data_IF_802538368394
#
_entry.id   IF_802538368394
#
_cell.length_a   1.000
_cell.length_b   1.000
_cell.length_c   1.000
_cell.angle_alpha   90.00
_cell.angle_beta   90.00
_cell.angle_gamma   90.00
#
_symmetry.space_group_name_H-M   'P 1'
#
loop_
_entity.id
_entity.type
_entity.pdbx_description
1 polymer ?
#
# COMPACT_ATOMS: atom_id res chain seq x y z
N UNK A 1 9.28 81.83 -7.10
CA UNK A 1 9.21 80.91 -8.85
C UNK A 1 9.22 79.37 -7.99
N UNK A 2 7.94 79.07 -8.42
CA UNK A 2 7.93 77.62 -7.65
C UNK A 2 8.34 76.69 -8.05
N UNK A 3 9.24 75.47 -7.35
CA UNK A 3 9.45 74.27 -7.67
C UNK A 3 8.93 73.14 -6.46
N UNK A 4 8.86 72.30 -6.96
CA UNK A 4 7.33 71.76 -6.43
C UNK A 4 8.39 70.80 -6.06
N UNK A 5 7.89 69.52 -4.82
CA UNK A 5 8.78 68.90 -4.40
C UNK A 5 7.28 67.68 -4.52
N UNK A 6 8.58 66.54 -5.37
CA UNK A 6 7.22 65.22 -4.94
C UNK A 6 7.30 64.82 -3.67
N UNK A 7 6.48 63.71 -3.62
CA UNK A 7 5.81 62.95 -2.70
C UNK A 7 5.77 61.90 -3.48
N UNK A 8 6.31 60.81 -3.21
CA UNK A 8 5.83 59.46 -4.02
C UNK A 8 6.10 58.29 -3.12
N UNK A 9 5.72 57.92 -2.06
CA UNK A 9 5.55 56.71 -1.83
C UNK A 9 6.43 55.37 -2.14
N UNK A 10 6.98 55.01 -1.28
CA UNK A 10 7.75 53.94 -0.17
C UNK A 10 6.85 52.84 -0.70
N UNK A 11 6.29 51.98 -0.98
CA UNK A 11 5.63 50.46 -1.11
C UNK A 11 6.70 49.65 -0.11
N UNK A 12 5.85 49.58 1.15
CA UNK A 12 5.82 48.65 2.23
C UNK A 12 5.79 47.14 0.92
N UNK A 13 6.61 46.17 0.96
CA UNK A 13 6.10 45.00 0.54
C UNK A 13 6.43 44.21 1.85
N UNK A 14 4.55 43.88 2.38
CA UNK A 14 4.70 43.28 3.68
C UNK A 14 4.55 42.00 3.02
N UNK A 15 5.69 40.97 3.45
CA UNK A 15 6.13 39.68 3.06
C UNK A 15 5.58 38.71 3.98
N UNK A 16 3.85 38.36 3.71
CA UNK A 16 3.35 37.42 4.27
C UNK A 16 4.15 35.82 4.68
N UNK A 17 4.39 35.70 5.64
CA UNK A 17 5.55 35.14 5.84
C UNK A 17 4.10 33.72 5.91
N UNK A 18 3.92 32.56 5.13
CA UNK A 18 3.26 31.29 4.48
C UNK A 18 3.70 30.77 5.91
N UNK A 19 3.22 30.04 6.72
CA UNK A 19 3.81 29.25 7.68
C UNK A 19 3.79 28.03 7.11
N UNK A 20 4.75 27.50 6.29
CA UNK A 20 4.51 26.19 5.77
C UNK A 20 3.90 25.07 6.82
N UNK A 21 2.50 24.59 5.86
CA UNK A 21 2.13 23.30 7.17
C UNK A 21 2.74 22.69 6.55
N UNK A 22 3.08 21.57 7.82
CA UNK A 22 4.19 20.16 7.99
C UNK A 22 2.82 19.60 7.57
N UNK A 23 3.22 19.56 6.19
CA UNK A 23 2.80 17.97 5.72
C UNK A 23 3.40 16.87 6.45
N UNK A 24 2.93 16.40 7.68
CA UNK A 24 3.20 15.34 8.37
C UNK A 24 2.96 14.43 7.56
N UNK A 25 3.34 13.21 6.44
CA UNK A 25 3.03 12.25 6.03
C UNK A 25 3.12 11.23 7.19
N UNK A 26 1.68 11.80 7.90
CA UNK A 26 1.44 9.90 8.73
C UNK A 26 1.42 9.17 8.25
N UNK A 27 2.18 8.16 8.35
CA UNK A 27 2.81 6.80 8.55
C UNK A 27 1.09 6.56 8.96
N UNK A 28 -0.32 5.73 8.41
CA UNK A 28 -1.48 4.83 9.08
C UNK A 28 -1.41 4.34 10.29
N UNK A 29 -1.31 5.23 11.12
CA UNK A 29 -1.07 5.03 12.57
C UNK A 29 -1.84 3.75 12.99
N UNK A 30 -1.37 2.36 13.41
CA UNK A 30 -2.35 0.97 13.24
C UNK A 30 -3.13 1.16 14.58
N UNK A 31 -4.03 0.81 14.60
CA UNK A 31 -5.34 0.41 15.73
C UNK A 31 -4.31 -0.43 17.20
N UNK A 32 -4.44 0.06 18.05
CA UNK A 32 -3.68 -0.73 19.32
C UNK A 32 -4.85 -1.84 19.12
N UNK A 33 -4.32 -3.07 19.93
CA UNK A 33 -5.47 -4.18 19.62
C UNK A 33 -5.83 -3.57 21.60
N UNK A 34 -7.51 -4.37 21.63
CA UNK A 34 -8.45 -4.68 21.93
C UNK A 34 -7.77 -5.48 23.09
N UNK A 35 -7.82 -4.78 24.58
CA UNK A 35 -7.62 -5.34 25.73
C UNK A 35 -8.63 -5.61 27.01
N UNK A 36 -9.80 -5.57 25.91
CA UNK A 36 -10.66 -5.41 27.11
C UNK A 36 -11.79 -6.58 26.73
N UNK A 37 -13.02 -7.63 27.17
CA UNK A 37 -13.26 -8.55 26.86
C UNK A 37 -15.00 -8.19 26.83
N UNK A 38 -15.49 -8.53 25.81
CA UNK A 38 -16.99 -7.89 25.66
C UNK A 38 -17.74 -9.52 26.24
N UNK A 39 -17.39 -10.61 25.91
CA UNK A 39 -17.84 -12.14 26.01
C UNK A 39 -18.03 -12.08 27.99
N UNK A 40 -16.74 -11.70 28.15
CA UNK A 40 -16.72 -12.34 29.50
C UNK A 40 -17.89 -11.35 29.98
N UNK A 41 -18.27 -10.08 30.18
CA UNK A 41 -18.48 -9.11 30.49
C UNK A 41 -20.36 -9.18 30.07
N UNK A 42 -20.83 -10.11 29.05
CA UNK A 42 -22.10 -10.18 28.26
C UNK A 42 -22.50 -12.07 29.06
N UNK A 43 -21.58 -12.55 29.66
CA UNK A 43 -21.58 -13.95 30.30
C UNK A 43 -21.76 -13.56 31.62
N UNK A 44 -21.63 -12.28 32.42
CA UNK A 44 -21.76 -12.01 32.98
C UNK A 44 -22.99 -11.23 33.62
N UNK A 45 -23.72 -11.07 32.70
CA UNK A 45 -25.17 -10.32 32.77
C UNK A 45 -25.15 -8.62 32.66
N UNK A 46 -23.89 -8.29 32.10
CA UNK A 46 -23.86 -6.83 32.25
C UNK A 46 -24.38 -6.74 30.78
N UNK A 47 -25.38 -5.42 31.42
CA UNK A 47 -25.88 -5.09 29.77
C UNK A 47 -25.37 -4.12 29.24
N UNK A 48 -25.36 -3.56 27.78
CA UNK A 48 -24.85 -2.90 26.83
C UNK A 48 -24.79 -1.56 27.47
N UNK A 49 -25.80 -1.10 27.63
CA UNK A 49 -26.21 0.23 28.26
C UNK A 49 -25.54 1.02 29.85
N UNK A 50 -24.82 -0.28 30.42
CA UNK A 50 -24.30 0.05 32.15
C UNK A 50 -22.91 0.76 31.44
N UNK A 51 -22.32 0.21 29.83
CA UNK A 51 -20.90 0.57 29.58
C UNK A 51 -21.00 1.88 28.41
N UNK A 52 -21.91 1.55 27.72
CA UNK A 52 -22.42 2.85 26.70
C UNK A 52 -23.78 3.38 26.40
N UNK A 53 -23.87 3.62 27.83
CA UNK A 53 -24.40 4.96 28.03
C UNK A 53 -24.64 6.36 27.25
N UNK A 54 -26.02 6.43 27.02
CA UNK A 54 -26.36 7.39 25.94
C UNK A 54 -25.99 7.73 24.68
N UNK A 55 -25.63 6.15 24.10
CA UNK A 55 -25.53 5.87 22.74
C UNK A 55 -27.50 5.54 21.98
N UNK A 56 -28.32 5.56 23.13
CA UNK A 56 -29.68 5.61 22.44
C UNK A 56 -30.08 7.38 21.96
N UNK A 57 -29.40 8.55 22.26
CA UNK A 57 -29.42 9.39 22.09
C UNK A 57 -28.28 9.77 21.08
N UNK A 58 -27.40 9.02 20.52
CA UNK A 58 -26.17 9.65 19.17
C UNK A 58 -26.98 9.73 18.31
N UNK A 59 -27.37 11.02 17.86
CA UNK A 59 -27.16 11.08 16.25
C UNK A 59 -26.06 10.75 15.26
N UNK A 60 -25.18 10.22 16.04
CA UNK A 60 -23.62 10.67 14.37
C UNK A 60 -22.63 9.57 15.49
N UNK A 61 -22.19 9.15 14.55
CA UNK A 61 -21.11 8.49 15.13
C UNK A 61 -19.70 9.21 15.26
N UNK A 62 -19.67 9.62 16.60
CA UNK A 62 -18.40 10.22 17.33
C UNK A 62 -17.35 9.51 16.94
N UNK A 63 -15.92 10.26 16.45
CA UNK A 63 -14.31 9.53 16.62
C UNK A 63 -14.05 8.66 17.45
N UNK A 64 -14.50 9.07 18.76
CA UNK A 64 -14.38 8.47 20.19
C UNK A 64 -15.26 7.51 20.25
N UNK A 65 -14.71 6.15 21.02
CA UNK A 65 -15.82 5.27 21.49
C UNK A 65 -17.05 5.97 23.08
N UNK A 66 -17.73 5.58 22.85
CA UNK A 66 -18.95 5.46 23.77
C UNK A 66 -19.08 4.90 24.80
N UNK A 67 -17.80 4.76 25.67
CA UNK A 67 -17.80 4.25 26.90
C UNK A 67 -17.50 5.66 27.75
N UNK A 68 -18.59 5.55 28.75
CA UNK A 68 -18.85 6.88 29.67
C UNK A 68 -18.61 6.24 30.77
N UNK A 69 -18.44 5.09 31.39
CA UNK A 69 -18.06 4.26 32.86
C UNK A 69 -16.41 3.97 32.79
N UNK A 70 -16.34 4.41 34.29
CA UNK A 70 -14.89 3.50 34.76
C UNK A 70 -14.99 2.09 34.58
N UNK A 71 -13.75 1.08 34.36
CA UNK A 71 -13.77 -0.16 34.51
C UNK A 71 -13.60 -0.20 36.28
N UNK A 72 -13.16 1.11 37.24
CA UNK A 72 -12.70 1.11 38.53
C UNK A 72 -14.49 0.85 39.11
N UNK A 73 -15.16 1.38 38.39
CA UNK A 73 -16.39 1.20 39.12
C UNK A 73 -17.41 0.03 39.37
N UNK A 74 -16.55 -0.82 38.86
CA UNK A 74 -17.59 -2.60 39.01
C UNK A 74 -15.92 -3.34 39.47
N UNK A 75 -14.59 -3.07 39.51
CA UNK A 75 -13.51 -3.55 39.35
C UNK A 75 -12.57 -2.71 40.86
N UNK A 76 -12.13 -3.67 41.58
CA UNK A 76 -11.60 -3.22 42.52
C UNK A 76 -10.18 -3.70 42.35
N UNK A 77 -9.61 -4.63 41.46
CA UNK A 77 -8.19 -4.65 41.24
C UNK A 77 -7.69 -4.42 39.68
N UNK A 78 -6.60 -5.02 39.14
CA UNK A 78 -5.69 -4.93 37.97
C UNK A 78 -7.24 -4.64 36.59
N UNK A 79 -8.09 -5.07 36.66
CA UNK A 79 -9.08 -4.81 35.89
C UNK A 79 -9.46 -3.28 35.34
N UNK A 80 -10.28 -2.75 36.71
CA UNK A 80 -10.01 -1.62 37.02
C UNK A 80 -9.12 -0.44 36.43
N UNK A 81 -8.01 -0.89 36.09
CA UNK A 81 -7.17 -0.05 35.46
C UNK A 81 -7.03 -0.10 33.93
N UNK A 82 -7.76 -1.04 33.24
CA UNK A 82 -7.18 -0.57 31.97
C UNK A 82 -7.97 0.34 30.97
N UNK A 83 -7.52 0.84 30.42
CA UNK A 83 -7.94 1.77 29.59
C UNK A 83 -8.44 1.65 28.34
N UNK A 84 -9.50 2.00 27.88
CA UNK A 84 -9.80 2.00 26.29
C UNK A 84 -9.15 3.08 25.48
N UNK A 85 -8.46 2.41 24.62
CA UNK A 85 -7.58 2.84 23.46
C UNK A 85 -8.75 3.58 22.96
N UNK A 86 -8.17 4.86 22.31
CA UNK A 86 -8.77 6.02 21.50
C UNK A 86 -8.69 5.30 20.08
N UNK A 87 -9.82 5.51 19.38
CA UNK A 87 -9.55 4.68 18.04
C UNK A 87 -8.84 6.13 16.94
N UNK A 88 -8.32 5.34 16.45
CA UNK A 88 -7.10 6.02 15.32
C UNK A 88 -7.77 6.59 14.09
N UNK A 89 -8.31 5.23 13.63
CA UNK A 89 -8.66 4.64 12.03
C UNK A 89 -10.62 5.80 12.68
N UNK A 90 -10.44 6.76 11.52
CA UNK A 90 -11.90 7.22 11.30
C UNK A 90 -13.00 6.00 10.74
N UNK A 91 -14.23 6.23 11.13
CA UNK A 91 -15.26 5.96 10.49
C UNK A 91 -15.89 6.95 9.26
N UNK A 92 -15.96 6.44 8.16
CA UNK A 92 -16.42 7.62 7.06
C UNK A 92 -17.51 6.89 6.67
N UNK A 93 -18.75 6.73 7.61
CA UNK A 93 -19.95 6.69 7.05
C UNK A 93 -20.78 7.58 8.08
N UNK A 94 -22.45 7.90 7.71
CA UNK A 94 -23.35 8.30 8.95
C UNK A 94 -24.14 7.40 9.32
N UNK A 95 -24.34 7.34 10.97
CA UNK A 95 -25.31 6.68 11.16
C UNK A 95 -25.82 7.39 12.48
N UNK A 96 -26.83 7.56 13.00
CA UNK A 96 -27.54 7.96 13.90
C UNK A 96 -28.00 6.37 14.68
N UNK A 97 -27.64 6.18 16.15
CA UNK A 97 -28.22 5.27 17.36
C UNK A 97 -29.56 5.68 17.11
N UNK A 98 -29.90 6.70 17.52
CA UNK A 98 -31.35 7.38 18.26
C UNK A 98 -32.14 6.82 17.16
N UNK A 99 -32.00 6.86 15.54
CA UNK A 99 -33.08 6.33 14.94
C UNK A 99 -33.13 5.28 14.50
N UNK A 100 -32.07 4.89 14.49
CA UNK A 100 -32.30 3.38 14.51
C UNK A 100 -32.81 2.56 16.04
N UNK A 101 -32.42 3.05 17.35
CA UNK A 101 -32.91 2.26 17.89
C UNK A 101 -34.53 2.63 18.33
N UNK A 102 -35.09 3.70 18.23
CA UNK A 102 -36.72 3.66 18.01
C UNK A 102 -37.40 2.78 17.46
N UNK A 103 -36.66 1.80 16.43
CA UNK A 103 -36.95 0.68 15.46
C UNK A 103 -36.21 -0.66 16.10
N UNK A 104 -35.54 -0.54 16.21
CA UNK A 104 -35.00 -1.96 16.38
C UNK A 104 -33.85 -1.83 18.00
N UNK A 105 -34.39 -2.26 18.88
CA UNK A 105 -34.27 -2.56 20.05
C UNK A 105 -32.87 -3.67 20.35
N UNK A 106 -32.34 -4.84 19.53
CA UNK A 106 -31.44 -5.76 20.14
C UNK A 106 -30.25 -4.99 19.19
N UNK A 107 -29.29 -4.72 19.60
CA UNK A 107 -28.16 -4.33 19.62
C UNK A 107 -27.07 -5.23 18.57
N UNK A 108 -27.36 -6.23 18.76
CA UNK A 108 -26.96 -7.70 18.07
C UNK A 108 -27.68 -7.25 17.09
N UNK A 109 -28.36 -7.67 16.41
CA UNK A 109 -29.16 -7.39 14.74
C UNK A 109 -28.17 -6.61 14.08
N UNK A 110 -27.13 -5.74 14.52
CA UNK A 110 -26.10 -4.74 13.64
C UNK A 110 -24.62 -4.77 13.98
N UNK A 111 -24.64 -5.36 15.49
CA UNK A 111 -23.45 -5.78 15.80
C UNK A 111 -23.26 -7.18 15.87
N UNK A 112 -23.07 -7.87 15.04
CA UNK A 112 -22.48 -9.44 14.54
C UNK A 112 -21.46 -9.98 15.53
N UNK A 113 -20.74 -9.00 15.81
CA UNK A 113 -19.44 -9.35 15.84
C UNK A 113 -18.80 -8.28 16.97
N UNK A 114 -18.22 -8.97 17.91
CA UNK A 114 -17.76 -7.84 19.53
C UNK A 114 -16.18 -7.58 19.43
N UNK A 115 -15.36 -6.86 19.86
CA UNK A 115 -14.53 -6.63 19.72
C UNK A 115 -13.70 -7.73 20.77
N UNK A 116 -12.62 -8.32 20.53
CA UNK A 116 -12.19 -9.70 21.80
C UNK A 116 -10.41 -9.20 21.98
N UNK A 117 -10.29 -9.85 22.97
CA UNK A 117 -8.46 -9.09 22.90
C UNK A 117 -7.79 -9.96 21.74
N UNK A 118 -6.84 -8.73 21.72
CA UNK A 118 -5.86 -9.07 20.51
C UNK A 118 -6.63 -8.77 19.11
N UNK A 119 -7.53 -8.62 18.91
CA UNK A 119 -8.44 -7.70 17.68
C UNK A 119 -7.79 -6.77 17.34
N UNK A 120 -6.79 -6.38 16.57
CA UNK A 120 -6.79 -4.99 15.96
C UNK A 120 -7.53 -4.52 14.39
N UNK A 121 -8.69 -5.27 14.22
CA UNK A 121 -9.23 -4.75 13.20
C UNK A 121 -10.34 -4.48 14.10
N UNK A 122 -11.27 -2.97 13.13
CA UNK A 122 -12.66 -2.75 13.86
C UNK A 122 -13.63 -3.79 13.36
N UNK A 123 -14.20 -4.45 14.42
CA UNK A 123 -15.04 -4.86 14.60
C UNK A 123 -17.10 -4.32 13.98
N UNK A 124 -17.09 -3.51 12.68
CA UNK A 124 -18.07 -2.45 12.80
C UNK A 124 -19.12 -3.44 12.17
N UNK A 125 -20.31 -2.89 12.44
CA UNK A 125 -21.21 -3.87 11.41
C UNK A 125 -21.04 -3.89 9.84
N UNK A 126 -21.18 -5.14 9.48
CA UNK A 126 -21.07 -5.28 7.96
C UNK A 126 -22.24 -4.01 6.99
N UNK A 127 -22.08 -4.06 6.37
CA UNK A 127 -23.08 -3.73 5.59
C UNK A 127 -24.13 -4.62 5.02
N UNK A 128 -24.13 -5.83 4.89
CA UNK A 128 -25.55 -6.89 4.91
C UNK A 128 -26.46 -6.64 6.17
N UNK A 129 -25.93 -6.20 7.13
CA UNK A 129 -26.38 -5.64 8.75
C UNK A 129 -27.54 -4.07 7.99
N UNK A 130 -27.29 -3.34 7.56
CA UNK A 130 -28.13 -2.64 6.85
C UNK A 130 -29.34 -2.77 5.59
N UNK A 131 -28.57 -3.48 4.69
CA UNK A 131 -29.04 -4.17 3.69
C UNK A 131 -29.97 -5.28 3.62
N UNK A 132 -29.88 -6.00 5.27
CA UNK A 132 -31.28 -6.82 5.59
C UNK A 132 -32.39 -6.27 5.35
N UNK A 133 -32.55 -4.72 5.90
CA UNK A 133 -33.94 -3.83 6.19
C UNK A 133 -33.99 -2.95 4.70
N UNK A 134 -32.67 -2.29 4.49
CA UNK A 134 -32.87 -1.31 3.79
C UNK A 134 -32.49 -1.91 1.96
N UNK A 135 -33.48 -1.87 1.52
CA UNK A 135 -33.51 -1.82 0.41
C UNK A 135 -32.82 -0.65 -0.81
N UNK A 136 -31.63 -0.95 -1.48
CA UNK A 136 -30.90 0.04 -1.79
C UNK A 136 -30.06 -1.16 -3.07
N UNK A 137 -30.55 -1.70 -3.92
CA UNK A 137 -30.25 -2.41 -5.42
C UNK A 137 -29.52 -1.91 -6.24
N UNK A 138 -30.60 -0.70 -6.02
CA UNK A 138 -30.84 0.12 -7.47
C UNK A 138 -29.43 1.16 -7.39
N UNK A 139 -29.54 1.75 -5.63
CA UNK A 139 -28.53 3.03 -5.47
C UNK A 139 -27.03 1.85 -5.63
N UNK A 140 -27.27 1.00 -4.95
CA UNK A 140 -25.55 -0.33 -5.10
C UNK A 140 -25.45 -0.66 -6.39
N UNK A 141 -26.38 -0.80 -7.40
CA UNK A 141 -25.89 -1.32 -8.68
C UNK A 141 -25.22 -0.08 -9.70
N UNK A 142 -25.96 1.23 -8.93
CA UNK A 142 -25.12 2.07 -9.59
C UNK A 142 -24.00 3.09 -9.42
N UNK A 143 -23.40 2.23 -8.19
CA UNK A 143 -22.49 3.05 -7.29
C UNK A 143 -22.76 4.33 -6.45
N UNK A 144 -23.74 4.19 -6.22
CA UNK A 144 -23.98 5.58 -5.53
C UNK A 144 -24.30 5.33 -3.90
N UNK A 145 -22.61 5.41 -3.01
CA UNK A 145 -22.87 4.97 -1.86
C UNK A 145 -22.87 6.00 -1.09
N UNK A 146 -22.74 7.35 -1.56
CA UNK A 146 -22.67 8.58 -0.72
C UNK A 146 -23.87 8.62 0.03
N UNK A 147 -25.74 8.19 0.01
CA UNK A 147 -26.23 8.29 1.39
C UNK A 147 -25.92 7.81 2.44
N UNK A 148 -24.90 6.85 2.62
CA UNK A 148 -24.47 6.28 4.07
C UNK A 148 -22.85 6.87 4.08
N UNK A 149 -22.21 6.45 3.31
CA UNK A 149 -20.68 6.64 3.19
C UNK A 149 -20.09 8.51 2.74
N UNK A 150 -19.92 8.78 3.89
CA UNK A 150 -19.16 9.90 4.11
C UNK A 150 -17.69 10.22 3.32
N UNK A 151 -17.04 9.63 2.81
CA UNK A 151 -15.91 9.08 1.52
C UNK A 151 -15.84 7.71 1.49
N UNK A 152 -15.45 7.31 0.60
CA UNK A 152 -15.31 6.20 -0.05
C UNK A 152 -13.69 6.01 -0.11
N UNK A 153 -12.55 7.09 -0.56
CA UNK A 153 -11.57 6.93 -0.16
C UNK A 153 -10.64 6.01 0.22
N UNK A 154 -10.27 5.16 -0.87
CA UNK A 154 -9.34 3.74 0.10
C UNK A 154 -10.13 2.54 0.79
N UNK A 155 -11.31 2.89 0.06
CA UNK A 155 -12.19 1.82 0.18
C UNK A 155 -11.99 0.70 -1.23
N UNK A 156 -11.54 -0.21 -0.80
CA UNK A 156 -11.23 -1.52 -2.13
C UNK A 156 -12.20 -2.55 -1.90
N UNK A 157 -13.23 -2.59 -2.20
CA UNK A 157 -14.41 -3.60 -2.66
C UNK A 157 -13.47 -4.64 -3.16
N UNK A 158 -13.04 -5.76 -3.38
CA UNK A 158 -12.28 -6.88 -3.51
C UNK A 158 -13.45 -7.73 -4.00
N UNK A 159 -14.47 -7.67 -2.93
CA UNK A 159 -15.31 -8.86 -2.61
C UNK A 159 -17.02 -8.08 -3.65
N UNK A 160 -17.14 -6.70 -3.58
CA UNK A 160 -18.31 -5.92 -3.91
C UNK A 160 -18.12 -5.48 -5.17
N UNK A 161 -17.22 -4.85 -5.22
CA UNK A 161 -16.86 -3.84 -6.76
C UNK A 161 -15.70 -4.45 -7.27
N UNK A 162 -15.17 -6.19 -7.57
CA UNK A 162 -14.07 -6.19 -8.47
C UNK A 162 -13.75 -5.79 -9.48
N UNK A 163 -12.78 -4.94 -9.98
CA UNK A 163 -12.97 -4.87 -11.46
C UNK A 163 -12.03 -6.21 -12.04
N UNK A 164 -12.84 -6.96 -12.05
CA UNK A 164 -11.98 -8.50 -12.70
C UNK A 164 -12.02 -8.71 -14.08
N UNK A 165 -11.20 -9.50 -14.63
CA UNK A 165 -11.14 -9.80 -16.37
C UNK A 165 -10.19 -8.66 -17.00
N UNK A 166 -10.51 -8.14 -17.73
CA UNK A 166 -9.80 -6.99 -19.27
C UNK A 166 -9.82 -6.00 -18.72
N UNK A 167 -9.92 -5.55 -17.47
CA UNK A 167 -9.61 -4.08 -16.50
C UNK A 167 -8.62 -3.25 -17.33
N UNK A 168 -7.27 -4.19 -17.09
CA UNK A 168 -5.91 -3.59 -17.86
C UNK A 168 -6.02 -3.33 -19.16
N UNK A 169 -6.58 -3.72 -19.84
CA UNK A 169 -6.58 -3.43 -21.36
C UNK A 169 -7.91 -2.02 -21.00
N UNK A 170 -9.18 -2.03 -20.76
CA UNK A 170 -10.26 -0.97 -20.93
C UNK A 170 -9.95 -0.31 -19.83
N UNK A 171 -9.30 0.17 -19.04
CA UNK A 171 -9.49 0.70 -17.86
C UNK A 171 -8.98 2.31 -18.28
N UNK A 172 -7.71 2.47 -19.60
CA UNK A 172 -7.16 4.01 -20.18
C UNK A 172 -8.24 4.51 -20.70
N UNK A 173 -9.31 3.89 -21.58
CA UNK A 173 -10.35 4.05 -21.93
C UNK A 173 -11.62 4.91 -21.09
N UNK A 174 -11.94 4.04 -19.97
CA UNK A 174 -12.62 4.22 -18.73
C UNK A 174 -12.18 5.65 -18.14
N UNK A 175 -11.34 5.89 -17.97
CA UNK A 175 -10.64 7.00 -17.04
C UNK A 175 -10.50 8.04 -17.91
N UNK A 176 -10.06 8.01 -19.08
CA UNK A 176 -10.56 9.04 -19.97
C UNK A 176 -11.79 9.71 -20.02
N UNK A 177 -13.27 9.19 -20.04
CA UNK A 177 -14.01 9.21 -20.20
C UNK A 177 -15.14 9.65 -19.07
N UNK A 178 -14.59 9.00 -17.89
CA UNK A 178 -15.31 8.92 -16.91
C UNK A 178 -13.95 9.02 -15.05
N UNK A 179 -13.28 9.59 -15.32
CA UNK A 179 -12.06 9.71 -14.35
C UNK A 179 -13.06 9.94 -12.50
N UNK A 180 -13.67 10.98 -12.78
CA UNK A 180 -14.37 11.18 -11.61
C UNK A 180 -15.30 10.26 -11.00
N UNK A 181 -15.80 9.40 -11.64
CA UNK A 181 -16.36 8.27 -11.22
C UNK A 181 -15.15 6.95 -10.67
N UNK A 182 -14.00 6.99 -10.96
CA UNK A 182 -13.13 6.29 -10.03
C UNK A 182 -12.92 7.18 -8.91
N UNK A 183 -12.76 8.20 -9.03
CA UNK A 183 -12.07 9.27 -7.91
C UNK A 183 -13.33 9.36 -6.88
N UNK A 184 -14.22 8.63 -7.17
CA UNK A 184 -15.44 7.96 -5.76
C UNK A 184 -14.57 7.62 -5.02
N UNK A 185 -14.16 6.33 -4.99
CA UNK A 185 -13.27 5.16 -4.31
C UNK A 185 -11.73 5.40 -4.06
N UNK A 186 -11.09 5.59 -5.49
CA UNK A 186 -9.92 5.41 -5.47
C UNK A 186 -8.95 7.29 -5.49
N UNK A 187 -8.07 7.03 -4.63
CA UNK A 187 -7.22 8.43 -4.66
C UNK A 187 -6.18 8.61 -6.08
N UNK A 188 -5.82 9.60 -6.06
CA UNK A 188 -4.79 10.16 -6.89
C UNK A 188 -3.40 9.31 -6.70
N UNK A 189 -3.19 8.81 -5.87
CA UNK A 189 -2.11 8.23 -5.28
C UNK A 189 -1.84 6.57 -5.77
N UNK A 190 -3.19 6.25 -5.89
CA UNK A 190 -3.50 4.80 -6.40
C UNK A 190 -3.40 4.49 -8.27
N UNK A 191 -3.50 5.67 -8.85
CA UNK A 191 -3.16 6.02 -10.34
C UNK A 191 -1.86 6.12 -10.23
N UNK A 192 -1.43 7.00 -9.44
CA UNK A 192 0.30 7.16 -9.40
C UNK A 192 0.99 6.25 -9.15
N UNK A 193 0.68 5.01 -8.98
CA UNK A 193 1.21 3.62 -8.28
C UNK A 193 1.71 2.91 -9.88
N UNK A 194 1.02 3.30 -10.88
CA UNK A 194 1.11 2.72 -12.28
C UNK A 194 1.61 3.73 -13.00
N UNK A 195 1.14 4.87 -12.83
CA UNK A 195 1.03 6.33 -13.92
C UNK A 195 1.84 7.02 -13.36
N UNK A 196 2.94 7.17 -12.49
CA UNK A 196 3.53 8.26 -12.41
C UNK A 196 4.02 9.36 -13.07
N UNK A 197 4.07 10.60 -12.80
CA UNK A 197 4.09 11.61 -13.51
C UNK A 197 5.36 12.07 -14.69
N UNK A 198 6.57 10.89 -14.23
CA UNK A 198 7.56 11.33 -14.86
C UNK A 198 7.90 10.07 -15.28
N UNK A 199 7.21 8.23 -15.71
CA UNK A 199 8.03 7.51 -16.12
C UNK A 199 6.88 6.85 -16.42
N UNK A 200 7.09 6.22 -17.78
CA UNK A 200 5.99 4.85 -18.41
C UNK A 200 5.22 4.53 -17.18
N UNK A 201 4.13 4.24 -17.88
CA UNK A 201 3.25 3.33 -16.65
C UNK A 201 3.78 2.42 -16.55
N UNK A 202 3.76 1.94 -15.13
CA UNK A 202 4.85 0.42 -15.22
C UNK A 202 3.40 -0.21 -14.86
N UNK A 203 3.83 -1.44 -15.99
CA UNK A 203 3.53 -2.74 -15.97
C UNK A 203 2.95 -3.66 -14.57
N UNK A 204 1.59 -4.09 -14.58
CA UNK A 204 1.22 -4.98 -13.63
C UNK A 204 2.22 -5.84 -13.69
N UNK A 205 2.74 -6.18 -14.12
CA UNK A 205 4.30 -6.95 -14.28
C UNK A 205 5.46 -7.53 -13.43
N UNK A 206 5.87 -5.47 -13.56
CA UNK A 206 6.83 -5.02 -13.11
C UNK A 206 6.82 -4.79 -11.39
N UNK A 207 5.12 -4.30 -10.93
CA UNK A 207 4.77 -4.13 -10.15
C UNK A 207 4.17 -5.37 -9.43
N UNK A 208 3.69 -6.58 -9.39
CA UNK A 208 3.40 -7.79 -8.92
C UNK A 208 4.43 -8.96 -9.65
N UNK A 209 5.91 -8.98 -9.63
CA UNK A 209 6.82 -9.82 -10.57
C UNK A 209 5.66 -11.61 -10.22
N UNK A 210 5.40 -12.16 -9.31
CA UNK A 210 4.88 -13.11 -8.97
C UNK A 210 3.41 -13.34 -8.94
N UNK A 211 2.62 -12.45 -9.08
CA UNK A 211 1.11 -12.49 -9.76
C UNK A 211 1.34 -13.44 -10.73
N UNK A 212 0.49 -14.55 -11.15
CA UNK A 212 -0.59 -15.41 -11.91
C UNK A 212 -1.61 -15.30 -12.38
N UNK A 213 -2.38 -14.56 -12.89
CA UNK A 213 -3.47 -14.58 -13.51
C UNK A 213 -4.32 -15.01 -14.57
N UNK A 214 -5.48 -15.42 -14.62
CA UNK A 214 -6.06 -15.91 -16.10
C UNK A 214 -6.08 -15.10 -17.08
N UNK A 215 -6.05 -13.34 -16.91
CA UNK A 215 -5.30 -12.75 -18.12
C UNK A 215 -4.16 -12.56 -18.13
N UNK A 216 -3.34 -12.59 -17.17
CA UNK A 216 -1.75 -13.07 -16.95
C UNK A 216 -1.23 -13.79 -16.66
N UNK A 217 -1.21 -14.86 -17.74
CA UNK A 217 -0.49 -15.87 -17.13
C UNK A 217 1.34 -16.34 -17.42
N UNK A 218 1.85 -15.14 -17.79
CA UNK A 218 2.90 -14.87 -18.02
C UNK A 218 3.89 -13.61 -16.71
N UNK A 219 4.85 -14.29 -15.33
CA UNK A 219 5.11 -13.64 -14.36
C UNK A 219 6.15 -12.32 -15.24
N UNK A 220 6.45 -11.50 -14.55
CA UNK A 220 7.12 -10.21 -14.68
C UNK A 220 8.74 -11.13 -14.46
N UNK A 221 8.79 -11.73 -13.19
CA UNK A 221 10.45 -12.45 -13.13
C UNK A 221 10.35 -13.95 -14.04
N UNK A 222 9.92 -14.04 -14.74
CA UNK A 222 9.96 -15.25 -15.73
C UNK A 222 11.45 -15.65 -15.91
N UNK A 223 12.72 -14.57 -16.64
CA UNK A 223 13.95 -14.88 -16.33
C UNK A 223 14.43 -15.35 -15.16
N UNK A 224 14.05 -14.57 -13.84
CA UNK A 224 14.85 -15.43 -12.81
C UNK A 224 14.55 -16.84 -12.42
N UNK A 225 13.57 -16.86 -12.94
CA UNK A 225 12.61 -18.31 -12.25
C UNK A 225 12.73 -19.61 -12.83
N UNK A 226 12.57 -19.15 -14.55
CA UNK A 226 12.22 -20.49 -15.62
C UNK A 226 13.35 -21.24 -14.88
N UNK A 227 14.60 -21.15 -15.18
CA UNK A 227 15.47 -21.97 -14.89
C UNK A 227 14.68 -23.40 -14.27
N UNK A 228 13.98 -23.71 -13.21
CA UNK A 228 13.74 -24.15 -12.07
C UNK A 228 12.18 -24.46 -12.75
N UNK A 229 11.19 -23.76 -13.32
CA UNK A 229 10.10 -24.26 -14.06
C UNK A 229 10.13 -25.14 -15.47
N UNK A 230 11.26 -24.14 -16.15
CA UNK A 230 11.53 -25.36 -17.17
C UNK A 230 12.68 -26.63 -17.11
N UNK A 231 13.33 -26.25 -15.62
CA UNK A 231 13.39 -27.81 -15.33
C UNK A 231 12.63 -29.35 -14.89
N UNK A 232 11.65 -28.35 -14.04
CA UNK A 232 10.51 -29.10 -13.63
C UNK A 232 9.94 -29.75 -14.71
N UNK A 233 8.64 -28.63 -15.11
CA UNK A 233 7.97 -29.04 -16.40
C UNK A 233 7.72 -28.05 -17.78
N UNK A 234 9.12 -28.11 -18.20
CA UNK A 234 9.20 -27.43 -19.81
C UNK A 234 7.68 -27.91 -20.51
N UNK A 235 7.19 -28.57 -20.87
CA UNK A 235 5.89 -28.88 -21.67
C UNK A 235 4.71 -27.97 -21.26
N UNK A 236 4.78 -27.05 -19.95
CA UNK A 236 3.82 -26.08 -19.54
C UNK A 236 4.06 -24.96 -20.76
N UNK A 237 4.99 -24.45 -20.40
CA UNK A 237 5.57 -23.31 -21.45
C UNK A 237 5.25 -23.66 -22.73
N UNK A 238 5.35 -25.45 -23.49
CA UNK A 238 5.58 -25.55 -24.50
C UNK A 238 4.00 -25.70 -25.73
N UNK A 239 3.15 -25.78 -24.98
CA UNK A 239 1.87 -25.94 -25.13
C UNK A 239 1.63 -24.37 -26.00
N UNK A 240 2.46 -23.35 -25.87
CA UNK A 240 1.72 -22.01 -26.63
C UNK A 240 3.12 -21.80 -26.98
N UNK A 241 4.10 -22.08 -26.25
CA UNK A 241 5.69 -21.03 -27.08
C UNK A 241 6.07 -22.25 -27.88
N UNK A 242 6.78 -22.24 -29.01
CA UNK A 242 7.81 -23.58 -30.02
C UNK A 242 9.42 -22.96 -29.27
N UNK A 243 10.18 -24.36 -29.76
CA UNK A 243 11.52 -24.17 -29.09
C UNK A 243 12.45 -22.99 -29.72
N UNK A 244 12.03 -22.23 -30.36
CA UNK A 244 12.71 -21.18 -31.36
C UNK A 244 12.79 -19.99 -30.59
N UNK A 245 11.39 -19.79 -29.38
CA UNK A 245 11.68 -18.71 -28.30
C UNK A 245 12.77 -18.64 -27.16
N UNK A 246 12.96 -20.50 -26.74
CA UNK A 246 13.85 -20.65 -25.42
C UNK A 246 15.38 -20.15 -26.43
N UNK A 247 15.46 -21.05 -27.97
CA UNK A 247 16.96 -20.88 -28.40
C UNK A 247 17.43 -19.26 -29.14
N UNK A 248 16.16 -18.87 -29.14
CA UNK A 248 16.74 -17.61 -29.93
C UNK A 248 17.11 -16.57 -28.63
N UNK A 249 16.52 -16.88 -27.56
CA UNK A 249 16.70 -15.83 -26.33
C UNK A 249 18.53 -16.48 -25.53
N UNK A 250 18.53 -17.77 -25.61
CA UNK A 250 19.95 -18.23 -25.29
C UNK A 250 20.92 -18.56 -26.08
N UNK A 251 20.95 -18.04 -27.20
CA UNK A 251 21.46 -17.91 -28.18
C UNK A 251 22.29 -16.32 -28.23
N UNK A 252 21.15 -15.78 -28.36
CA UNK A 252 21.34 -14.06 -27.79
C UNK A 252 22.02 -13.58 -26.51
N UNK A 253 22.19 -14.81 -25.57
CA UNK A 253 23.01 -14.03 -24.17
C UNK A 253 23.78 -15.43 -24.52
N UNK A 254 24.15 -16.08 -25.37
CA UNK A 254 25.21 -16.60 -25.16
C UNK A 254 25.20 -18.10 -24.21
N UNK A 255 23.89 -18.55 -23.68
CA UNK A 255 23.72 -19.39 -22.95
C UNK A 255 23.64 -20.48 -23.34
N UNK A 256 24.63 -21.62 -24.12
CA UNK A 256 24.14 -22.63 -25.09
C UNK A 256 24.20 -23.64 -24.14
N UNK A 257 23.26 -24.62 -24.50
CA UNK A 257 23.61 -26.19 -23.69
C UNK A 257 24.84 -26.55 -23.16
N UNK A 258 25.79 -26.29 -23.41
CA UNK A 258 27.18 -26.39 -22.75
C UNK A 258 27.24 -25.73 -21.93
N UNK A 259 26.94 -24.78 -21.42
CA UNK A 259 26.48 -24.36 -19.71
C UNK A 259 25.69 -24.83 -18.78
N UNK A 260 25.48 -25.61 -18.87
CA UNK A 260 24.13 -26.19 -17.80
C UNK A 260 24.62 -27.71 -17.38
N UNK A 261 25.63 -26.95 -16.69
CA UNK A 261 26.49 -28.20 -15.61
C UNK A 261 25.81 -27.48 -14.37
N UNK A 262 25.47 -28.51 -13.33
CA UNK A 262 24.70 -28.11 -11.92
C UNK A 262 26.05 -26.96 -11.23
N UNK A 263 25.60 -25.79 -11.16
CA UNK A 263 26.38 -24.73 -10.18
C UNK A 263 27.83 -24.52 -11.20
N UNK A 264 27.96 -23.09 -11.25
CA UNK A 264 27.29 -21.92 -11.48
C UNK A 264 27.34 -21.50 -12.35
N UNK A 265 26.26 -20.33 -13.39
CA UNK A 265 26.04 -19.41 -14.04
C UNK A 265 27.12 -18.52 -13.85
N UNK A 266 27.81 -18.52 -12.63
CA UNK A 266 28.85 -17.08 -12.45
C UNK A 266 30.37 -18.07 -12.38
N UNK A 267 31.46 -17.60 -12.82
CA UNK A 267 32.93 -18.47 -12.04
C UNK A 267 33.24 -18.11 -10.61
N UNK A 268 33.95 -18.97 -10.57
CA UNK A 268 34.51 -18.54 -9.16
C UNK A 268 35.37 -17.81 -8.84
N UNK A 269 34.72 -16.86 -7.22
CA UNK A 269 35.23 -15.64 -6.96
C UNK A 269 34.46 -14.37 -7.97
N UNK A 270 34.08 -14.98 -8.45
CA UNK A 270 32.64 -13.41 -9.43
C UNK A 270 32.06 -12.61 -7.95
N UNK A 271 30.98 -13.11 -6.78
CA UNK A 271 30.71 -12.70 -5.99
C UNK A 271 31.95 -12.29 -4.98
N UNK A 272 32.76 -12.39 -4.52
CA UNK A 272 33.78 -11.63 -3.68
C UNK A 272 35.23 -11.45 -3.50
N UNK A 273 36.00 -12.01 -4.89
CA UNK A 273 37.51 -11.98 -4.67
C UNK A 273 37.23 -11.11 -5.99
N UNK A 274 37.78 -9.85 -6.05
CA UNK A 274 38.25 -8.87 -6.87
C UNK A 274 39.77 -9.32 -7.57
N UNK A 275 40.56 -10.63 -7.50
CA UNK A 275 41.52 -11.18 -7.68
C UNK A 275 41.23 -12.05 -9.07
N UNK A 276 40.00 -12.74 -8.59
CA UNK A 276 39.64 -13.62 -9.67
C UNK A 276 39.44 -13.18 -10.82
N UNK A 277 39.70 -12.17 -11.76
CA UNK A 277 39.29 -11.37 -12.93
C UNK A 277 37.87 -11.90 -13.69
N UNK A 278 37.07 -11.90 -12.45
CA UNK A 278 35.53 -12.20 -13.54
C UNK A 278 34.92 -11.95 -11.61
N UNK A 279 35.26 -10.76 -11.26
CA UNK A 279 34.88 -10.05 -10.09
C UNK A 279 32.91 -9.41 -10.42
N UNK A 280 32.04 -9.12 -10.41
CA UNK A 280 30.94 -8.80 -10.54
C UNK A 280 30.92 -6.96 -9.81
N UNK A 281 31.56 -7.09 -9.49
CA UNK A 281 31.98 -5.16 -9.15
C UNK A 281 32.57 -4.76 -10.59
N UNK A 282 33.34 -5.46 -10.88
CA UNK A 282 33.98 -4.65 -12.50
C UNK A 282 33.34 -5.35 -14.00
N UNK A 283 31.99 -6.51 -13.45
CA UNK A 283 31.52 -6.41 -14.47
C UNK A 283 29.71 -5.12 -14.54
N UNK A 284 29.57 -5.52 -13.30
CA UNK A 284 28.68 -3.98 -12.95
C UNK A 284 28.76 -2.79 -13.24
N UNK A 285 30.26 -2.28 -13.11
CA UNK A 285 30.44 -1.20 -13.95
C UNK A 285 30.45 -0.69 -15.40
N UNK A 286 30.58 -2.38 -15.75
CA UNK A 286 30.02 -1.79 -17.40
C UNK A 286 28.82 -2.03 -17.80
N UNK A 287 28.18 -2.60 -17.68
CA UNK A 287 26.85 -2.57 -17.61
C UNK A 287 25.82 -3.07 -16.64
N UNK A 288 25.75 -2.84 -15.58
CA UNK A 288 24.58 -2.91 -14.64
C UNK A 288 23.38 -3.41 -15.33
N UNK A 289 22.60 -3.00 -16.50
CA UNK A 289 21.71 -3.65 -17.14
C UNK A 289 21.51 -5.18 -17.43
N UNK A 290 22.68 -4.86 -18.13
CA UNK A 290 22.69 -7.07 -18.59
C UNK A 290 22.20 -7.76 -17.49
N UNK A 291 22.90 -7.55 -16.02
CA UNK A 291 22.72 -7.98 -14.70
C UNK A 291 21.30 -8.06 -14.68
N UNK A 292 20.30 -6.90 -14.63
CA UNK A 292 19.02 -7.11 -14.70
C UNK A 292 17.62 -7.60 -15.71
N UNK A 293 19.02 -8.16 -16.74
CA UNK A 293 18.30 -8.73 -18.07
C UNK A 293 18.26 -10.18 -17.36
N UNK A 294 18.79 -11.00 -16.83
CA UNK A 294 18.65 -11.97 -16.29
C UNK A 294 18.52 -12.02 -14.84
N UNK A 295 18.31 -11.13 -13.98
CA UNK A 295 18.35 -11.04 -12.83
C UNK A 295 16.43 -10.26 -12.46
N UNK A 296 15.74 -10.45 -13.39
CA UNK A 296 15.05 -9.58 -13.84
C UNK A 296 13.88 -9.06 -12.29
N UNK A 297 13.85 -9.58 -10.90
CA UNK A 297 13.34 -8.83 -9.76
C UNK A 297 13.63 -7.90 -9.57
N UNK A 298 14.51 -6.89 -10.06
CA UNK A 298 15.11 -5.56 -10.21
C UNK A 298 16.47 -5.46 -9.68
N UNK A 299 16.75 -4.67 -8.98
CA UNK A 299 17.89 -4.06 -8.16
C UNK A 299 17.62 -4.58 -6.79
N UNK A 300 16.11 -4.52 -6.54
CA UNK A 300 16.17 -5.05 -5.27
C UNK A 300 16.33 -6.54 -4.85
N UNK A 301 16.03 -7.38 -5.63
CA UNK A 301 16.80 -8.86 -5.04
C UNK A 301 17.93 -9.04 -5.17
N UNK A 302 18.98 -8.09 -6.27
CA UNK A 302 19.77 -8.71 -6.49
C UNK A 302 20.78 -7.86 -6.15
N UNK A 303 21.02 -6.44 -6.06
CA UNK A 303 21.75 -5.89 -5.88
C UNK A 303 21.61 -5.36 -4.38
N UNK A 304 20.43 -4.31 -4.00
CA UNK A 304 19.67 -3.70 -3.18
C UNK A 304 19.89 -4.44 -1.51
N UNK A 305 20.24 -5.73 -2.03
CA UNK A 305 19.66 -6.84 -0.42
C UNK A 305 21.42 -6.88 0.13
N UNK A 306 22.21 -6.72 -0.56
CA UNK A 306 23.76 -6.76 -0.14
C UNK A 306 24.37 -5.02 -0.08
N UNK A 307 23.99 -4.42 -1.21
CA UNK A 307 24.66 -2.65 -1.14
C UNK A 307 23.51 -2.08 -0.65
N UNK A 308 22.46 -2.08 -0.15
CA UNK A 308 21.43 -1.17 0.20
C UNK A 308 22.99 -0.27 1.55
N UNK A 309 22.04 0.45 2.21
CA UNK A 309 23.03 1.11 3.10
C UNK A 309 22.81 0.47 4.52
N UNK A 310 24.02 -0.30 5.15
CA UNK A 310 23.82 -1.07 5.96
C UNK A 310 23.47 -2.50 5.75
N UNK A 311 23.54 -2.80 4.70
CA UNK A 311 23.69 -3.91 4.04
C UNK A 311 24.88 -4.99 4.10
N UNK A 312 24.64 -6.05 4.03
CA UNK A 312 26.24 -6.62 4.05
C UNK A 312 27.72 -6.37 3.12
N UNK A 313 27.39 -5.78 2.18
CA UNK A 313 28.39 -5.23 0.97
C UNK A 313 28.89 -4.63 1.53
N UNK A 314 30.35 -4.53 1.82
CA UNK A 314 31.31 -3.32 2.52
C UNK A 314 31.84 -2.12 1.50
N UNK A 315 31.29 -2.25 0.25
CA UNK A 315 31.42 -1.56 -0.58
C UNK A 315 30.51 -0.62 -1.46
N UNK A 316 30.31 0.55 -1.28
CA UNK A 316 29.65 1.62 -2.33
C UNK A 316 29.50 1.25 -3.37
N UNK A 317 28.32 1.03 -4.42
CA UNK A 317 28.25 0.83 -6.07
C UNK A 317 28.91 1.92 -6.25
N UNK A 318 28.37 2.78 -5.79
CA UNK A 318 28.83 4.75 -6.88
C UNK A 318 30.30 4.37 -7.03
N UNK A 319 30.74 4.94 -7.85
CA UNK A 319 32.11 5.21 -8.13
C UNK A 319 32.73 7.12 -6.74
N UNK A 320 33.72 6.81 -6.39
CA UNK A 320 33.91 8.07 -5.77
C UNK A 320 33.81 9.40 -6.29
N UNK A 321 33.68 9.51 -7.43
CA UNK A 321 33.25 10.79 -8.31
C UNK A 321 31.43 11.31 -8.31
N UNK A 322 30.70 10.16 -7.71
CA UNK A 322 29.39 10.44 -7.66
C UNK A 322 28.70 11.44 -6.58
N UNK A 323 29.63 11.20 -5.75
CA UNK A 323 29.38 11.93 -4.27
C UNK A 323 29.54 13.54 -4.55
N UNK A 324 30.58 13.75 -5.78
CA UNK A 324 30.82 14.99 -6.00
C UNK A 324 29.88 15.53 -6.80
N UNK A 325 28.52 15.17 -7.19
CA UNK A 325 27.62 15.74 -8.06
C UNK A 325 25.88 15.38 -7.72
N UNK A 326 26.30 14.54 -6.47
CA UNK A 326 25.08 14.37 -5.69
C UNK A 326 24.90 14.25 -4.42
N UNK A 327 24.17 14.91 -3.86
CA UNK A 327 24.36 15.34 -2.79
C UNK A 327 23.16 14.33 -1.65
N UNK A 328 22.93 14.89 0.24
CA UNK A 328 21.88 13.76 0.57
C UNK A 328 20.49 14.24 0.39
N UNK A 329 20.34 15.67 -0.38
CA UNK A 329 18.95 16.14 -0.97
C UNK A 329 18.72 14.89 -2.00
N UNK A 330 19.42 15.01 -2.88
CA UNK A 330 19.12 13.88 -3.95
C UNK A 330 18.60 12.46 -3.83
N UNK A 331 19.07 12.10 -2.45
CA UNK A 331 18.42 10.98 -1.60
C UNK A 331 16.97 11.03 -1.44
N UNK A 332 16.45 12.75 -0.80
CA UNK A 332 15.04 12.34 -0.42
C UNK A 332 14.02 13.13 -1.31
N UNK A 333 14.52 13.43 -2.54
CA UNK A 333 14.04 14.30 -3.66
C UNK A 333 13.36 12.84 -5.00
N UNK A 334 14.57 11.94 -4.91
CA UNK A 334 14.60 11.15 -5.63
C UNK A 334 14.20 9.58 -5.41
N UNK A 335 13.07 9.26 -5.87
CA UNK A 335 12.80 7.96 -5.30
C UNK A 335 14.00 6.22 -5.51
N UNK A 336 14.46 6.30 -7.03
CA UNK A 336 15.39 5.60 -7.20
C UNK A 336 16.74 5.87 -6.08
N UNK A 337 16.86 6.85 -5.63
CA UNK A 337 17.73 6.96 -4.54
C UNK A 337 17.55 6.04 -3.43
N UNK A 338 16.30 6.42 -2.86
CA UNK A 338 15.29 5.76 -1.86
C UNK A 338 15.46 4.50 -1.82
N UNK A 339 15.42 3.67 -3.02
CA UNK A 339 16.11 2.16 -2.92
C UNK A 339 16.88 1.36 -2.33
N UNK A 340 18.02 2.00 -2.35
CA UNK A 340 18.97 1.84 -1.87
C UNK A 340 19.75 2.40 -0.01
N UNK A 341 18.40 3.61 0.41
CA UNK A 341 18.98 4.18 1.39
C UNK A 341 18.30 4.41 2.31
N UNK A 342 16.96 3.57 2.63
CA UNK A 342 16.20 3.69 3.48
C UNK A 342 17.00 3.62 4.90
N UNK A 343 16.07 4.37 5.17
CA UNK A 343 16.13 5.06 6.67
C UNK A 343 17.83 5.75 7.13
N UNK A 344 18.32 6.79 5.60
CA UNK A 344 19.39 7.29 5.98
C UNK A 344 19.41 9.02 5.37
#
# INVERSE_FOLDING_TARGET
MNRIVPVIAAALLAACGAKSSKTVTAAAAEQPAVEFTHEAHIMAEVACLDCHSGIDKATRLEPKRHVSVSCSDCHDDARGQVKVPERVKQVRFTFSHQDHLAKVKDCKTCHQALPEPGDKEIKAPPMAACTSCHNHQMDFAQAKCTPCHTDLKGFVPESAFAHTGDWLRTHGNSSRTSAQTCAACHDQTYCATCHASQTTPALPSSIFPEEVKRDFIHRGDYVSRHMIEAGANPASCRRCHGSPFCDSCHTQQNLTMKSLTPFPVHPAGWASDKASGHFHGDAARRDITSCAGCHDNGASAVCVACHQVGGLATKSPHPKSFARKHDAGDRRSNAMCAACHHGA
#
